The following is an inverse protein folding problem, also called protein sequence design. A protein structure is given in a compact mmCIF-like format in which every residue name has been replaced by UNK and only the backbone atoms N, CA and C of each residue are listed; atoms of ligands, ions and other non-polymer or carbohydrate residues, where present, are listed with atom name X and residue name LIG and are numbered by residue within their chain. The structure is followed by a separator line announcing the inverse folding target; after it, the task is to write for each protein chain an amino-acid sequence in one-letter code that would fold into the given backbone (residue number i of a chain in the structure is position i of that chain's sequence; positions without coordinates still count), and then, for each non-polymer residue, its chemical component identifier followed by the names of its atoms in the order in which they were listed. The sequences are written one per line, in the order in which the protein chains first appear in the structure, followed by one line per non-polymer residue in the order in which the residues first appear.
data_IF_179735488657
#
_entry.id   IF_179735488657
#
_cell.length_a   1.000
_cell.length_b   1.000
_cell.length_c   1.000
_cell.angle_alpha   90.00
_cell.angle_beta   90.00
_cell.angle_gamma   90.00
#
_symmetry.space_group_name_H-M   'P 1'
#
loop_
_entity.id
_entity.type
_entity.pdbx_description
1 polymer ?
#
# COMPACT_ATOMS: atom_id res chain seq x y z
N UNK A 1 -24.52 23.25 -4.19
CA UNK A 1 -24.92 22.56 -5.60
C UNK A 1 -25.49 21.44 -5.09
N UNK A 2 -24.75 20.42 -4.06
CA UNK A 2 -25.13 19.21 -3.74
C UNK A 2 -26.56 19.05 -2.67
N UNK A 3 -26.57 20.45 -1.49
CA UNK A 3 -27.60 20.49 -1.12
C UNK A 3 -29.32 20.96 -1.53
N UNK A 4 -29.25 21.01 -2.82
CA UNK A 4 -30.35 21.41 -4.11
C UNK A 4 -30.75 19.57 -4.77
N UNK A 5 -29.65 19.02 -4.95
CA UNK A 5 -29.97 17.62 -5.35
C UNK A 5 -30.20 16.30 -4.13
N UNK A 6 -31.49 15.55 -4.65
CA UNK A 6 -32.17 14.48 -3.47
C UNK A 6 -31.37 12.91 -3.87
N UNK A 7 -30.53 12.87 -2.73
CA UNK A 7 -29.48 11.18 -2.78
C UNK A 7 -30.25 10.23 -3.14
N UNK A 8 -31.86 10.29 -3.49
CA UNK A 8 -32.59 9.18 -3.58
C UNK A 8 -33.11 9.16 -5.22
N UNK A 9 -32.46 10.71 -5.63
CA UNK A 9 -32.70 11.09 -7.30
C UNK A 9 -31.58 10.46 -7.88
N UNK A 10 -30.35 10.56 -6.85
CA UNK A 10 -29.04 10.04 -7.42
C UNK A 10 -29.20 8.37 -7.31
N UNK A 11 -29.42 7.71 -6.58
CA UNK A 11 -29.80 6.41 -6.44
C UNK A 11 -30.68 5.89 -7.48
N UNK A 12 -31.40 6.27 -7.64
CA UNK A 12 -32.82 6.00 -8.66
C UNK A 12 -31.87 6.23 -10.59
N UNK A 13 -30.94 7.31 -10.94
CA UNK A 13 -30.54 7.44 -11.74
C UNK A 13 -29.21 6.32 -11.75
N UNK A 14 -28.37 5.96 -11.04
CA UNK A 14 -27.24 5.21 -10.63
C UNK A 14 -27.99 3.58 -11.54
N UNK A 15 -29.18 3.45 -10.58
CA UNK A 15 -29.66 1.53 -10.79
C UNK A 15 -30.07 1.89 -11.76
N UNK A 16 -31.04 2.66 -12.31
CA UNK A 16 -31.39 3.27 -14.53
C UNK A 16 -30.16 2.50 -14.97
N UNK A 17 -28.65 3.66 -15.19
CA UNK A 17 -27.72 3.23 -15.34
C UNK A 17 -26.71 2.10 -15.84
N UNK A 18 -26.91 1.54 -14.56
CA UNK A 18 -26.44 -0.09 -14.27
C UNK A 18 -27.55 -1.15 -14.90
N UNK A 19 -28.89 -0.97 -15.05
CA UNK A 19 -29.26 -1.95 -15.46
C UNK A 19 -29.80 -1.68 -17.15
N UNK A 20 -29.56 -0.53 -17.32
CA UNK A 20 -29.91 -0.04 -18.76
C UNK A 20 -31.49 0.22 -19.22
N UNK A 21 -31.94 -0.08 -17.71
CA UNK A 21 -33.83 -0.14 -17.99
C UNK A 21 -34.38 0.03 -16.63
N UNK A 22 -35.31 0.93 -16.81
CA UNK A 22 -36.14 2.58 -15.95
C UNK A 22 -37.32 0.78 -15.06
N UNK A 23 -37.54 -0.23 -15.96
CA UNK A 23 -38.19 -1.17 -15.69
C UNK A 23 -37.42 -2.42 -14.74
N UNK A 24 -36.75 -2.66 -14.99
CA UNK A 24 -35.54 -3.07 -14.60
C UNK A 24 -34.97 -2.31 -12.79
N UNK A 25 -34.85 -1.34 -12.77
CA UNK A 25 -34.86 -0.40 -11.86
C UNK A 25 -35.36 -0.37 -10.89
N UNK A 26 -36.83 -0.19 -11.39
CA UNK A 26 -38.13 0.04 -10.42
C UNK A 26 -38.50 -1.31 -9.59
N UNK A 27 -38.01 -2.45 -10.54
CA UNK A 27 -38.37 -3.69 -9.61
C UNK A 27 -37.32 -3.58 -8.84
N UNK A 28 -35.77 -3.85 -9.22
CA UNK A 28 -34.75 -3.40 -7.90
C UNK A 28 -35.06 -3.13 -7.15
N UNK A 29 -35.79 -1.74 -7.28
CA UNK A 29 -35.55 -0.80 -5.81
C UNK A 29 -37.10 -0.79 -5.41
N UNK A 30 -37.86 -2.08 -5.44
CA UNK A 30 -39.17 -1.99 -5.35
C UNK A 30 -39.91 -0.72 -5.13
N UNK A 31 -40.04 -0.13 -6.75
CA UNK A 31 -41.24 0.85 -6.17
C UNK A 31 -41.75 0.99 -8.13
N UNK A 32 -42.69 2.01 -8.37
CA UNK A 32 -43.17 2.33 -9.52
C UNK A 32 -42.11 3.03 -10.92
N UNK A 33 -42.48 2.66 -11.99
CA UNK A 33 -41.48 2.95 -13.09
C UNK A 33 -42.05 4.81 -13.28
N UNK A 34 -42.85 4.88 -13.04
CA UNK A 34 -43.11 5.99 -12.83
C UNK A 34 -42.74 7.03 -11.73
N UNK A 35 -42.13 6.37 -10.60
CA UNK A 35 -41.40 7.15 -9.55
C UNK A 35 -40.13 7.51 -9.90
N UNK A 36 -39.78 6.06 -10.61
CA UNK A 36 -38.57 6.12 -11.16
C UNK A 36 -38.34 7.62 -12.11
N UNK A 37 -38.89 7.41 -13.60
CA UNK A 37 -38.80 8.65 -14.27
C UNK A 37 -39.16 9.67 -13.37
N UNK A 38 -40.06 10.25 -12.81
CA UNK A 38 -39.97 11.48 -11.81
C UNK A 38 -39.10 11.96 -11.38
N UNK A 39 -38.04 10.62 -10.48
CA UNK A 39 -36.88 11.45 -10.17
C UNK A 39 -36.06 11.27 -11.07
N UNK A 40 -36.08 10.94 -12.48
CA UNK A 40 -34.74 10.88 -13.32
C UNK A 40 -34.96 12.41 -13.74
N UNK A 41 -36.06 12.37 -14.06
CA UNK A 41 -37.00 14.12 -14.32
C UNK A 41 -36.38 15.28 -13.61
N UNK A 42 -36.59 14.75 -11.91
CA UNK A 42 -36.34 16.22 -11.55
C UNK A 42 -34.46 16.37 -11.19
N UNK A 43 -33.98 15.15 -11.67
CA UNK A 43 -32.77 15.22 -11.28
C UNK A 43 -32.27 16.10 -12.43
N UNK A 44 -32.69 15.62 -13.74
CA UNK A 44 -32.10 16.45 -14.81
C UNK A 44 -32.74 18.02 -14.73
N UNK A 45 -33.36 18.43 -14.63
CA UNK A 45 -33.82 20.05 -14.26
C UNK A 45 -33.02 20.12 -13.19
N UNK A 46 -32.83 19.32 -12.00
CA UNK A 46 -31.99 20.12 -10.87
C UNK A 46 -30.41 20.93 -11.53
N UNK A 47 -30.12 19.93 -12.44
CA UNK A 47 -28.88 20.06 -12.78
C UNK A 47 -28.98 20.41 -14.37
N UNK A 48 -30.32 20.98 -14.82
CA UNK A 48 -30.40 21.70 -16.17
C UNK A 48 -29.22 20.77 -17.36
N UNK A 49 -29.54 19.31 -17.27
CA UNK A 49 -28.99 18.49 -17.81
C UNK A 49 -29.64 17.22 -18.20
N UNK A 50 -29.64 16.80 -19.55
CA UNK A 50 -30.00 15.46 -19.86
C UNK A 50 -28.80 14.47 -19.39
N UNK A 51 -29.25 13.38 -18.67
CA UNK A 51 -28.38 12.41 -18.60
C UNK A 51 -28.85 11.61 -19.44
N UNK A 52 -30.15 10.92 -19.83
CA UNK A 52 -30.36 10.24 -20.65
C UNK A 52 -31.12 10.50 -22.11
N UNK A 53 -30.67 10.01 -23.44
CA UNK A 53 -31.40 10.29 -24.66
C UNK A 53 -32.35 9.08 -24.97
N UNK A 54 -33.29 9.55 -25.36
CA UNK A 54 -34.94 8.75 -26.04
C UNK A 54 -34.34 8.37 -26.99
N UNK A 55 -33.61 7.55 -27.62
CA UNK A 55 -33.18 7.63 -28.97
C UNK A 55 -34.12 5.87 -29.79
N UNK A 56 -35.30 6.30 -30.28
CA UNK A 56 -35.69 4.64 -31.26
C UNK A 56 -35.91 3.70 -29.76
N UNK A 57 -36.83 4.25 -28.96
CA UNK A 57 -37.48 3.46 -27.68
C UNK A 57 -36.56 3.38 -26.96
N UNK A 58 -34.97 3.65 -27.08
CA UNK A 58 -33.96 3.20 -26.33
C UNK A 58 -33.39 4.19 -25.33
N UNK A 59 -33.11 3.59 -24.29
CA UNK A 59 -32.95 4.68 -23.05
C UNK A 59 -30.61 4.65 -23.04
N UNK A 60 -30.57 5.59 -23.60
CA UNK A 60 -29.07 5.91 -23.86
C UNK A 60 -28.51 6.75 -23.02
N UNK A 61 -27.02 6.87 -22.29
CA UNK A 61 -26.77 7.57 -21.43
C UNK A 61 -25.93 9.04 -22.16
N UNK A 62 -26.33 9.53 -21.80
CA UNK A 62 -25.64 10.69 -22.42
C UNK A 62 -23.84 11.16 -21.85
N UNK A 63 -23.45 11.77 -22.72
CA UNK A 63 -21.80 12.11 -21.99
C UNK A 63 -21.46 12.68 -20.45
N UNK A 64 -22.59 13.60 -20.15
CA UNK A 64 -23.06 14.05 -18.91
C UNK A 64 -23.22 12.70 -18.04
N UNK A 65 -23.90 11.72 -18.88
CA UNK A 65 -24.80 11.00 -17.52
C UNK A 65 -23.24 9.71 -17.09
N UNK A 66 -22.63 9.95 -18.25
CA UNK A 66 -21.07 8.55 -18.05
C UNK A 66 -20.22 9.59 -16.75
N UNK A 67 -20.26 10.67 -17.22
CA UNK A 67 -19.41 11.36 -15.74
C UNK A 67 -20.62 11.12 -14.65
N UNK A 68 -21.54 11.60 -14.24
CA UNK A 68 -22.21 11.31 -13.15
C UNK A 68 -22.36 9.13 -13.07
N UNK A 69 -22.56 8.63 -13.54
CA UNK A 69 -22.79 7.08 -13.61
C UNK A 69 -21.37 7.10 -12.43
N UNK A 70 -20.27 7.49 -12.99
CA UNK A 70 -18.76 6.94 -12.49
C UNK A 70 -18.73 7.46 -10.63
N UNK A 71 -19.32 8.52 -10.87
CA UNK A 71 -19.17 9.71 -9.42
C UNK A 71 -20.01 8.59 -8.77
N UNK A 72 -21.11 8.52 -9.18
CA UNK A 72 -22.13 7.57 -8.42
C UNK A 72 -22.05 6.39 -8.18
N UNK A 73 -21.18 5.80 -8.67
CA UNK A 73 -20.51 4.24 -8.48
C UNK A 73 -19.58 4.70 -7.19
N UNK A 74 -18.62 5.27 -7.49
CA UNK A 74 -17.85 5.58 -6.40
C UNK A 74 -18.58 5.45 -5.00
N UNK A 75 -19.52 6.65 -4.91
CA UNK A 75 -20.33 7.07 -3.63
C UNK A 75 -20.94 5.98 -3.18
N UNK A 76 -21.73 5.23 -4.28
CA UNK A 76 -22.65 4.34 -3.41
C UNK A 76 -21.73 2.86 -3.09
N UNK A 77 -20.73 2.78 -3.72
CA UNK A 77 -19.48 2.20 -3.10
C UNK A 77 -19.15 2.34 -1.71
N UNK A 78 -18.61 3.14 -1.63
CA UNK A 78 -18.38 3.67 -0.27
C UNK A 78 -19.47 3.67 0.75
N UNK A 79 -20.44 4.09 0.17
CA UNK A 79 -21.28 3.42 0.99
C UNK A 79 -22.23 2.12 1.49
N UNK A 80 -21.70 1.18 0.68
CA UNK A 80 -22.15 -0.28 0.94
C UNK A 80 -21.41 -0.82 1.63
N UNK A 81 -19.71 -0.04 1.78
CA UNK A 81 -18.28 -0.64 2.16
C UNK A 81 -19.05 -0.53 3.79
N UNK A 82 -19.58 0.83 4.09
CA UNK A 82 -19.49 1.43 5.49
C UNK A 82 -20.97 0.78 6.10
N UNK A 83 -21.96 0.34 5.10
CA UNK A 83 -22.75 -0.17 6.32
C UNK A 83 -22.90 -2.26 5.82
N UNK A 84 -22.14 -2.67 5.42
CA UNK A 84 -21.40 -3.03 5.61
C UNK A 84 -20.88 -4.03 7.02
N UNK A 85 -19.78 -2.89 7.22
CA UNK A 85 -18.94 -2.53 8.33
C UNK A 85 -19.62 -2.56 9.72
N UNK A 86 -20.90 -1.91 9.29
CA UNK A 86 -22.01 -1.36 10.75
C UNK A 86 -22.82 -2.09 10.79
N UNK A 87 -23.21 -3.50 9.85
CA UNK A 87 -23.77 -4.42 9.86
C UNK A 87 -23.51 -5.85 10.46
N UNK A 88 -22.12 -5.59 10.33
CA UNK A 88 -20.94 -6.60 11.12
C UNK A 88 -21.15 -6.71 12.34
N UNK A 89 -21.71 -7.60 13.07
CA UNK A 89 -21.83 -7.72 14.70
C UNK A 89 -19.93 -7.68 14.58
N UNK A 90 -19.78 -6.64 15.86
CA UNK A 90 -18.15 -6.64 16.14
C UNK A 90 -18.55 -7.91 16.72
N UNK A 91 -18.07 -8.94 15.49
CA UNK A 91 -16.78 -10.11 15.82
C UNK A 91 -15.21 -9.68 15.90
N UNK A 92 -14.57 -9.96 17.11
CA UNK A 92 -13.16 -10.01 16.95
C UNK A 92 -12.49 -9.91 15.49
N UNK A 93 -11.83 -9.00 15.49
CA UNK A 93 -11.31 -8.89 13.91
C UNK A 93 -10.22 -9.66 13.80
N UNK A 94 -10.46 -10.89 13.71
CA UNK A 94 -9.21 -11.81 13.94
C UNK A 94 -7.97 -11.64 12.73
N UNK A 95 -8.92 -10.80 11.81
CA UNK A 95 -7.16 -10.29 10.83
C UNK A 95 -6.61 -9.23 11.47
N UNK A 96 -5.20 -8.96 11.48
CA UNK A 96 -4.45 -7.83 11.35
C UNK A 96 -3.94 -7.43 9.99
N UNK A 97 -4.52 -6.63 9.27
CA UNK A 97 -4.20 -5.90 8.15
C UNK A 97 -2.54 -5.09 7.68
N UNK A 98 -1.83 -5.89 7.79
CA UNK A 98 -0.21 -5.16 7.71
C UNK A 98 0.06 -4.57 6.32
N UNK A 99 0.75 -3.81 6.13
CA UNK A 99 1.35 -2.76 4.93
C UNK A 99 2.83 -2.89 5.67
N UNK A 100 3.53 -3.49 4.36
CA UNK A 100 5.24 -3.36 4.21
C UNK A 100 5.11 -3.32 3.04
N UNK A 101 6.52 -2.58 2.55
CA UNK A 101 7.15 -2.33 1.43
C UNK A 101 8.01 -3.64 1.04
N UNK A 102 7.79 -3.94 -0.39
CA UNK A 102 8.11 -5.05 -1.25
C UNK A 102 8.74 -5.92 -0.81
N UNK A 103 10.09 -5.35 -0.81
CA UNK A 103 11.53 -6.07 -0.28
C UNK A 103 11.72 -6.55 0.90
N UNK A 104 11.35 -5.75 1.74
CA UNK A 104 11.73 -5.76 3.19
C UNK A 104 10.37 -7.26 3.47
N UNK A 105 8.99 -7.06 2.66
CA UNK A 105 8.11 -8.01 2.77
C UNK A 105 8.92 -9.52 2.76
N UNK A 106 9.48 -9.75 1.61
CA UNK A 106 9.83 -11.04 0.94
C UNK A 106 11.06 -11.14 1.73
N UNK A 107 11.88 -10.59 1.41
CA UNK A 107 13.08 -10.97 2.43
C UNK A 107 13.54 -11.29 3.86
N UNK A 108 12.45 -10.38 4.56
CA UNK A 108 12.59 -10.26 5.87
C UNK A 108 11.82 -10.91 6.91
N UNK A 109 10.46 -10.30 6.37
CA UNK A 109 9.20 -10.31 6.82
C UNK A 109 8.61 -11.70 6.57
N UNK A 110 8.40 -11.94 5.73
CA UNK A 110 7.55 -13.03 5.65
C UNK A 110 7.96 -14.76 5.96
N UNK A 111 9.71 -14.84 6.20
CA UNK A 111 10.58 -15.60 6.40
C UNK A 111 10.10 -15.42 8.05
N UNK A 112 9.69 -14.77 8.93
CA UNK A 112 9.47 -14.36 10.19
C UNK A 112 7.93 -14.89 10.48
N UNK A 113 7.21 -14.27 9.58
CA UNK A 113 5.66 -14.51 10.59
C UNK A 113 5.29 -15.93 10.28
N UNK A 114 5.77 -16.78 9.52
CA UNK A 114 5.68 -18.49 10.13
C UNK A 114 6.25 -18.77 11.61
N UNK A 115 7.16 -18.21 12.40
CA UNK A 115 7.32 -18.26 13.83
C UNK A 115 6.24 -17.16 14.54
N UNK A 116 5.48 -16.02 13.95
CA UNK A 116 4.40 -15.44 14.77
C UNK A 116 3.20 -16.23 14.84
N UNK A 117 3.05 -17.00 13.70
CA UNK A 117 1.74 -17.57 13.04
C UNK A 117 2.47 -19.03 14.59
N UNK A 118 3.32 -19.97 14.89
CA UNK A 118 3.61 -20.94 16.40
C UNK A 118 3.11 -20.16 17.03
N UNK A 119 3.17 -19.16 17.48
CA UNK A 119 2.84 -18.52 18.45
C UNK A 119 1.17 -18.54 19.78
N UNK A 120 0.61 -18.87 18.41
CA UNK A 120 -0.81 -19.34 18.86
C UNK A 120 -1.38 -18.37 18.94
N UNK A 121 -1.82 -17.02 18.34
CA UNK A 121 -2.74 -15.91 19.01
C UNK A 121 -3.96 -16.08 18.30
N UNK A 122 -5.22 -15.36 18.72
CA UNK A 122 -6.04 -15.77 17.86
C UNK A 122 -6.85 -14.67 16.87
N UNK A 123 -5.82 -14.00 16.86
CA UNK A 123 -6.18 -13.02 15.41
C UNK A 123 -4.21 -13.77 14.06
N UNK A 124 -5.30 -13.43 12.88
CA UNK A 124 -3.76 -13.85 11.90
C UNK A 124 -3.42 -12.68 10.77
N UNK A 125 -2.35 -12.27 10.58
CA UNK A 125 -1.58 -11.09 9.70
C UNK A 125 -2.08 -11.70 7.85
N UNK A 126 -2.84 -10.56 7.48
CA UNK A 126 -2.96 -10.29 6.48
C UNK A 126 -1.99 -9.31 6.07
N UNK A 127 -0.83 -9.88 4.73
CA UNK A 127 0.03 -9.22 4.19
C UNK A 127 0.19 -8.34 3.40
N UNK A 128 -0.21 -7.06 2.98
CA UNK A 128 -0.43 -6.11 1.87
C UNK A 128 0.92 -5.46 1.71
N UNK A 129 1.14 -5.35 0.31
CA UNK A 129 2.66 -4.90 -0.09
C UNK A 129 2.56 -4.21 -0.94
N UNK A 130 2.95 -2.42 0.10
CA UNK A 130 3.03 -1.53 -0.41
C UNK A 130 4.18 -0.45 0.09
N UNK A 131 4.23 0.42 -0.81
CA UNK A 131 5.27 1.26 -0.42
C UNK A 131 4.95 2.83 -0.59
N UNK A 132 5.85 3.91 0.19
CA UNK A 132 5.20 5.15 0.28
C UNK A 132 4.22 5.51 1.30
N UNK A 133 3.33 6.56 0.97
CA UNK A 133 2.31 7.00 1.84
C UNK A 133 1.30 6.03 1.97
N UNK A 134 0.88 6.12 3.12
CA UNK A 134 -0.53 4.90 3.82
C UNK A 134 -1.69 5.96 3.84
N UNK A 135 -2.55 5.23 3.12
CA UNK A 135 -3.97 5.64 3.60
C UNK A 135 -5.00 4.57 4.31
N UNK A 136 -4.60 4.42 5.53
CA UNK A 136 -5.02 3.31 6.36
C UNK A 136 -6.80 3.34 6.13
N UNK A 137 -7.60 4.26 6.26
CA UNK A 137 -8.54 4.15 6.19
C UNK A 137 -9.27 3.47 4.82
N UNK A 138 -8.93 4.39 3.17
CA UNK A 138 -9.29 3.75 2.46
C UNK A 138 -8.54 2.61 2.11
N UNK A 139 -7.71 2.29 2.26
CA UNK A 139 -6.72 0.62 1.89
C UNK A 139 -7.27 -0.62 3.04
N UNK A 140 -7.84 0.17 4.03
CA UNK A 140 -8.16 -1.05 4.94
C UNK A 140 -6.74 -1.55 6.24
N UNK A 141 -6.50 -0.55 6.11
CA UNK A 141 -4.97 -1.49 6.77
C UNK A 141 -4.78 -0.85 8.52
N UNK A 142 -4.56 -1.90 9.49
CA UNK A 142 -4.67 -1.87 10.69
C UNK A 142 -3.03 -0.90 11.18
N UNK A 143 -2.04 -1.44 10.20
CA UNK A 143 -0.60 -1.20 10.83
C UNK A 143 0.08 -1.24 9.54
N UNK A 144 1.68 -0.42 9.57
CA UNK A 144 2.21 -0.40 8.31
C UNK A 144 3.97 0.31 8.90
N UNK A 145 4.72 -1.11 8.38
CA UNK A 145 5.83 -0.77 8.36
C UNK A 145 6.48 0.19 7.14
N UNK A 146 6.71 1.32 7.75
CA UNK A 146 7.42 1.79 6.84
C UNK A 146 8.92 2.57 7.01
N UNK A 147 10.00 3.59 6.32
CA UNK A 147 11.03 4.16 6.73
C UNK A 147 10.36 5.54 6.74
N UNK A 148 11.49 6.31 8.19
CA UNK A 148 10.90 7.99 8.55
C UNK A 148 11.44 9.23 7.65
N UNK A 149 12.19 8.47 6.49
CA UNK A 149 12.10 9.54 5.35
C UNK A 149 11.10 10.09 4.36
N UNK A 150 9.76 9.19 4.56
CA UNK A 150 8.72 9.76 4.37
C UNK A 150 8.22 10.74 5.12
N UNK A 151 7.21 11.65 4.51
CA UNK A 151 5.88 12.37 5.19
C UNK A 151 4.89 10.91 5.22
N UNK A 152 4.82 10.76 6.53
CA UNK A 152 3.53 9.99 6.81
C UNK A 152 1.67 10.72 7.16
N UNK A 153 2.11 11.95 6.64
CA UNK A 153 1.15 12.83 6.95
C UNK A 153 0.59 13.43 8.63
N UNK A 154 -0.49 13.38 9.17
CA UNK A 154 -1.10 14.05 9.88
C UNK A 154 -1.28 12.80 10.65
N UNK A 155 -1.95 12.46 11.96
CA UNK A 155 -2.48 11.90 12.92
C UNK A 155 -2.35 10.52 12.71
N UNK A 156 -1.12 10.27 12.26
CA UNK A 156 -0.47 9.45 12.43
C UNK A 156 0.42 8.68 13.82
N UNK A 157 0.17 7.38 14.29
CA UNK A 157 1.06 7.24 15.56
C UNK A 157 2.19 6.13 14.90
N UNK A 158 3.32 6.77 15.41
CA UNK A 158 4.39 5.74 14.72
C UNK A 158 5.75 4.81 16.13
N UNK A 159 6.01 3.83 16.43
CA UNK A 159 6.46 3.19 17.20
C UNK A 159 7.81 2.89 16.20
N UNK A 160 9.06 3.29 16.78
CA UNK A 160 10.23 2.76 16.23
C UNK A 160 10.75 1.83 16.59
N UNK A 161 10.78 0.72 15.57
CA UNK A 161 11.22 -0.73 15.61
C UNK A 161 12.53 -1.31 15.12
N UNK A 162 13.57 -0.48 14.37
CA UNK A 162 14.76 -0.83 14.24
C UNK A 162 15.60 0.94 13.73
N UNK A 163 16.57 0.57 13.47
CA UNK A 163 17.51 1.57 12.52
C UNK A 163 17.80 1.15 11.67
N UNK A 164 18.07 1.79 10.34
CA UNK A 164 18.38 1.32 8.92
C UNK A 164 19.79 1.41 9.41
N UNK A 165 20.39 0.09 8.66
CA UNK A 165 22.15 -0.07 8.08
C UNK A 165 21.65 -0.98 6.70
N UNK A 166 22.93 -0.29 6.04
CA UNK A 166 23.26 -0.54 4.59
C UNK A 166 24.67 -0.37 4.43
N UNK A 167 24.39 -1.40 3.04
CA UNK A 167 25.85 -1.93 2.54
C UNK A 167 26.05 -1.93 1.46
N UNK A 168 27.48 -1.46 0.94
CA UNK A 168 27.67 -1.84 -0.73
C UNK A 168 27.80 -3.85 -0.58
N UNK A 169 26.99 -4.28 -1.44
CA UNK A 169 27.27 -5.45 -1.85
C UNK A 169 27.66 -5.96 -3.39
N UNK A 170 28.34 -7.22 -3.47
CA UNK A 170 27.61 -7.64 -4.88
C UNK A 170 28.06 -9.29 -4.80
N UNK A 171 27.69 -10.06 -6.05
CA UNK A 171 27.71 -11.42 -6.11
C UNK A 171 29.10 -12.21 -5.84
N UNK A 172 29.10 -13.18 -4.91
CA UNK A 172 30.41 -13.62 -4.43
C UNK A 172 31.38 -14.24 -5.85
N UNK A 173 30.88 -14.53 -7.69
CA UNK A 173 31.01 -14.58 -8.11
C UNK A 173 31.76 -13.65 -8.77
N UNK A 174 32.87 -13.55 -9.58
CA UNK A 174 33.49 -12.38 -9.77
C UNK A 174 32.94 -11.83 -11.30
N UNK A 175 32.58 -10.21 -10.74
CA UNK A 175 31.35 -9.43 -11.73
C UNK A 175 32.01 -8.60 -12.81
N UNK A 176 32.42 -8.82 -13.90
CA UNK A 176 32.93 -8.24 -14.93
C UNK A 176 32.46 -6.96 -15.22
N UNK A 177 31.52 -6.23 -14.45
CA UNK A 177 30.58 -4.91 -14.57
C UNK A 177 31.36 -3.83 -13.38
N UNK A 178 31.52 -2.84 -13.84
CA UNK A 178 31.70 -1.23 -12.67
C UNK A 178 30.35 -0.86 -12.39
N UNK A 179 29.04 -1.46 -12.60
CA UNK A 179 27.96 -0.83 -12.65
C UNK A 179 27.41 -0.83 -11.17
N UNK A 180 26.90 0.10 -10.42
CA UNK A 180 26.15 -0.16 -8.84
C UNK A 180 24.67 0.53 -9.07
N UNK A 181 23.76 -0.60 -8.79
CA UNK A 181 22.25 -1.10 -8.92
C UNK A 181 21.61 0.29 -8.00
N UNK A 182 21.05 0.86 -8.46
CA UNK A 182 20.41 2.09 -7.47
C UNK A 182 18.45 1.83 -7.31
N UNK A 183 17.97 1.84 -6.47
CA UNK A 183 16.38 1.83 -6.03
C UNK A 183 16.08 3.11 -6.47
N UNK A 184 14.81 3.18 -6.79
CA UNK A 184 13.80 4.85 -7.03
C UNK A 184 13.10 4.64 -6.12
N UNK A 185 12.94 3.59 -5.59
CA UNK A 185 11.91 3.80 -4.73
C UNK A 185 11.85 4.56 -3.70
N UNK A 186 13.34 4.76 -3.22
CA UNK A 186 13.62 5.93 -2.28
C UNK A 186 13.97 7.23 -2.48
N UNK A 187 13.08 8.19 -1.85
CA UNK A 187 13.43 9.10 -2.42
C UNK A 187 14.86 9.85 -1.88
N UNK A 188 15.80 10.16 -2.38
CA UNK A 188 17.18 11.09 -2.41
C UNK A 188 17.97 9.69 -1.80
N UNK A 189 17.80 8.40 -2.14
CA UNK A 189 18.66 7.41 -1.66
C UNK A 189 20.12 7.53 -1.95
N UNK A 190 20.44 7.60 -3.26
CA UNK A 190 21.88 7.35 -4.10
C UNK A 190 22.30 8.91 -3.10
N UNK A 191 21.87 10.20 -3.23
CA UNK A 191 22.12 11.38 -2.71
C UNK A 191 22.56 11.42 -1.36
N UNK A 192 21.97 10.80 -0.53
CA UNK A 192 21.79 10.51 1.32
C UNK A 192 23.33 9.24 1.39
N UNK A 193 23.31 8.48 0.58
CA UNK A 193 24.15 7.41 0.58
C UNK A 193 25.76 7.88 0.03
N UNK A 194 26.04 8.90 -0.81
CA UNK A 194 27.02 9.29 -1.62
C UNK A 194 27.87 10.58 -0.17
N UNK A 195 27.07 10.80 0.93
CA UNK A 195 27.51 11.81 1.42
C UNK A 195 27.95 11.07 3.09
N UNK A 196 27.45 9.61 2.95
CA UNK A 196 28.32 8.58 3.77
C UNK A 196 29.47 8.46 3.53
N UNK A 197 30.66 8.68 3.85
CA UNK A 197 32.09 8.68 3.88
C UNK A 197 32.61 7.51 3.37
N UNK A 198 32.50 6.34 3.85
CA UNK A 198 32.27 5.07 4.00
C UNK A 198 32.25 4.44 2.86
N UNK A 199 30.84 5.04 2.41
CA UNK A 199 29.95 4.16 1.01
C UNK A 199 30.72 5.07 -0.40
N UNK A 200 30.97 6.52 0.21
CA UNK A 200 31.35 7.09 -1.29
C UNK A 200 32.75 6.88 -1.51
N UNK A 201 33.70 6.29 -1.12
CA UNK A 201 35.04 5.86 -1.19
C UNK A 201 34.86 4.39 -2.61
N UNK A 202 34.04 3.57 -1.53
CA UNK A 202 33.55 2.41 -2.42
C UNK A 202 33.17 2.77 -3.40
N UNK A 203 32.11 3.65 -3.20
CA UNK A 203 31.64 4.11 -4.97
C UNK A 203 31.87 4.51 -6.28
N UNK A 204 33.48 5.08 -5.63
CA UNK A 204 34.23 5.88 -6.78
C UNK A 204 34.76 4.90 -7.97
N UNK A 205 34.11 5.27 -9.17
CA UNK A 205 34.51 4.32 -10.20
C UNK A 205 33.24 3.73 -10.57
N UNK A 206 32.15 3.53 -10.41
CA UNK A 206 31.44 2.76 -10.81
C UNK A 206 30.20 3.68 -10.87
N UNK A 207 29.56 3.30 -12.34
CA UNK A 207 28.32 3.30 -13.43
C UNK A 207 27.33 3.38 -12.34
N UNK A 208 26.42 4.27 -12.29
CA UNK A 208 24.78 4.05 -11.65
C UNK A 208 23.89 3.97 -12.85
N UNK A 209 23.30 2.62 -12.54
CA UNK A 209 21.79 2.27 -13.33
C UNK A 209 21.08 2.39 -11.96
N UNK A 210 19.95 3.19 -12.90
CA UNK A 210 18.89 3.02 -11.47
C UNK A 210 17.43 2.06 -12.12
N UNK A 211 16.86 1.40 -11.20
CA UNK A 211 16.04 0.22 -11.02
C UNK A 211 14.72 0.74 -10.15
N UNK A 212 13.35 0.53 -10.90
CA UNK A 212 12.60 0.65 -9.89
C UNK A 212 12.29 0.73 -8.43
N UNK A 213 12.81 -0.80 -8.05
CA UNK A 213 12.29 -1.53 -6.94
C UNK A 213 13.80 -2.08 -5.99
N UNK A 214 14.15 -1.68 -4.95
CA UNK A 214 15.58 -2.58 -4.25
C UNK A 214 15.10 -4.25 -4.57
N UNK A 215 14.44 -5.16 -4.69
CA UNK A 215 14.39 -6.45 -5.28
C UNK A 215 14.69 -6.48 -6.33
N UNK A 216 14.54 -5.50 -7.71
CA UNK A 216 15.05 -5.11 -8.91
C UNK A 216 16.73 -5.11 -8.44
N UNK A 217 17.22 -4.14 -7.75
CA UNK A 217 18.41 -4.53 -7.27
C UNK A 217 18.97 -5.71 -7.30
N UNK A 218 18.55 -6.25 -6.45
CA UNK A 218 18.90 -7.27 -5.76
C UNK A 218 19.13 -8.39 -6.77
N UNK A 219 18.07 -8.65 -7.22
CA UNK A 219 18.10 -9.58 -7.95
C UNK A 219 18.66 -9.37 -9.85
N UNK A 220 19.13 -8.13 -9.86
CA UNK A 220 19.97 -7.52 -10.77
C UNK A 220 21.33 -8.15 -10.15
N UNK A 221 21.48 -8.16 -9.10
CA UNK A 221 23.30 -8.29 -8.09
C UNK A 221 23.55 -9.47 -8.23
N UNK A 222 22.73 -10.23 -8.16
CA UNK A 222 22.60 -11.87 -8.16
C UNK A 222 22.66 -12.42 -9.29
N UNK A 223 21.86 -11.49 -10.29
CA UNK A 223 22.37 -12.22 -11.78
C UNK A 223 23.48 -11.52 -12.81
N UNK A 224 24.30 -10.83 -11.67
CA UNK A 224 26.18 -9.83 -12.22
C UNK A 224 25.97 -9.39 -12.75
N UNK A 225 24.13 -8.39 -12.92
CA UNK A 225 24.78 -7.07 -13.78
C UNK A 225 25.25 -5.90 -12.83
N UNK A 226 25.47 -5.97 -11.62
CA UNK A 226 26.11 -5.18 -11.01
C UNK A 226 26.42 -5.43 -9.33
N UNK A 227 26.91 -4.18 -8.51
CA UNK A 227 26.94 -4.02 -7.44
C UNK A 227 25.40 -3.66 -7.27
N UNK A 228 25.01 -3.76 -5.33
CA UNK A 228 23.67 -2.75 -5.11
C UNK A 228 24.10 -2.23 -3.98
N UNK A 229 24.10 -1.00 -3.59
CA UNK A 229 23.91 -0.31 -2.27
C UNK A 229 22.24 -1.08 -1.55
N UNK A 230 22.16 -1.71 -0.70
CA UNK A 230 20.97 -2.10 0.07
C UNK A 230 20.72 -2.55 1.26
N UNK A 231 19.98 -2.23 2.09
CA UNK A 231 19.63 -2.76 3.52
C UNK A 231 19.97 -4.22 4.17
N UNK A 232 20.70 -4.15 5.29
CA UNK A 232 21.47 -5.34 5.90
C UNK A 232 19.93 -6.68 5.98
N UNK A 233 18.98 -6.07 6.36
CA UNK A 233 17.57 -6.67 6.61
C UNK A 233 17.05 -7.38 5.26
N UNK A 234 17.46 -6.76 4.09
CA UNK A 234 17.13 -7.30 2.86
C UNK A 234 17.68 -8.80 2.58
N UNK A 235 18.91 -8.95 2.69
CA UNK A 235 19.99 -10.05 2.21
C UNK A 235 20.57 -10.74 2.93
N UNK A 236 19.98 -10.70 4.98
CA UNK A 236 19.99 -11.66 5.20
C UNK A 236 20.38 -13.32 5.00
N UNK A 237 19.87 -13.55 4.34
CA UNK A 237 19.79 -15.05 3.52
C UNK A 237 20.77 -15.18 2.71
N UNK A 238 21.05 -14.10 1.58
CA UNK A 238 22.15 -14.14 0.92
C UNK A 238 23.12 -13.95 0.92
N UNK A 239 23.76 -13.16 2.66
CA UNK A 239 25.04 -13.60 3.47
C UNK A 239 25.36 -14.72 3.90
N UNK A 240 24.26 -15.42 4.16
CA UNK A 240 24.23 -16.71 4.78
C UNK A 240 24.32 -17.57 4.19
N UNK A 241 23.72 -17.82 2.97
CA UNK A 241 23.93 -18.41 2.02
C UNK A 241 24.94 -18.51 0.97
N UNK A 242 26.36 -16.87 1.29
CA UNK A 242 27.33 -16.81 0.49
C UNK A 242 26.87 -16.14 -0.78
N UNK A 243 25.68 -16.24 -1.35
CA UNK A 243 25.42 -16.10 -2.77
C UNK A 243 26.50 -14.29 -2.63
N UNK A 244 25.99 -13.32 -2.06
CA UNK A 244 26.23 -12.17 -1.80
C UNK A 244 27.46 -11.72 -0.85
N UNK A 245 28.40 -10.99 -0.91
CA UNK A 245 29.15 -10.36 -0.11
C UNK A 245 29.42 -9.04 0.00
N UNK A 246 29.49 -8.60 1.06
CA UNK A 246 29.77 -7.13 1.53
C UNK A 246 31.30 -6.38 1.09
N UNK A 247 30.82 -5.66 0.55
CA UNK A 247 32.09 -4.52 -0.68
C UNK A 247 32.81 -3.68 -0.01
N UNK A 248 31.75 -3.13 1.17
CA UNK A 248 31.60 -1.91 2.09
C UNK A 248 31.41 -2.33 3.33
N UNK A 249 31.74 -1.67 4.27
CA UNK A 249 31.73 -1.55 5.92
C UNK A 249 29.80 -1.36 5.56
N UNK A 250 29.11 -2.05 6.81
CA UNK A 250 27.85 -1.66 7.29
C UNK A 250 27.28 -0.27 8.03
N UNK A 251 27.07 0.62 7.32
CA UNK A 251 26.76 2.08 7.85
C UNK A 251 24.80 2.35 8.26
N UNK A 252 25.46 3.00 9.24
CA UNK A 252 23.69 4.21 9.70
C UNK A 252 22.91 4.89 8.28
N UNK A 253 22.60 4.60 7.91
CA UNK A 253 22.21 6.17 6.51
C UNK A 253 21.69 6.80 6.99
N UNK A 254 21.04 6.89 8.87
CA UNK A 254 20.28 8.22 9.52
C UNK A 254 19.01 8.16 9.14
N UNK A 255 18.19 7.17 8.80
CA UNK A 255 17.03 6.69 9.01
C UNK A 255 16.77 5.31 10.09
N UNK A 256 15.76 4.97 10.15
CA UNK A 256 14.85 4.16 10.85
C UNK A 256 13.48 3.60 10.17
N UNK A 257 13.08 2.34 10.60
CA UNK A 257 11.63 1.73 10.05
C UNK A 257 10.97 1.77 11.84
N UNK A 258 9.61 2.14 11.15
CA UNK A 258 8.52 2.40 12.15
C UNK A 258 7.42 1.87 11.71
N UNK A 259 6.67 0.86 12.82
CA UNK A 259 5.53 0.40 12.53
C UNK A 259 4.87 1.65 13.18
N UNK A 260 3.76 1.89 12.30
CA UNK A 260 2.56 2.91 11.76
C UNK A 260 1.31 2.18 11.89
N UNK A 261 0.48 3.36 12.74
CA UNK A 261 -0.80 3.13 13.05
C UNK A 261 -2.15 4.50 13.16
N UNK A 262 -3.47 4.57 12.44
CA UNK A 262 -4.04 5.44 12.55
C UNK A 262 -4.67 5.88 14.19
N UNK A 263 -4.30 5.04 15.11
CA UNK A 263 -4.90 4.54 16.06
C UNK A 263 -3.55 4.23 17.10
N UNK A 264 -3.56 4.78 18.60
CA UNK A 264 -2.60 4.08 19.47
C UNK A 264 -2.72 2.63 19.58
N UNK A 265 -1.47 2.51 19.41
CA UNK A 265 -1.37 0.78 19.73
C UNK A 265 -1.64 -0.06 20.77
N UNK A 266 -2.10 0.79 21.76
CA UNK A 266 -2.97 0.10 23.11
C UNK A 266 -4.34 0.30 23.38
N UNK A 267 -5.22 0.91 22.35
CA UNK A 267 -6.35 0.39 22.07
C UNK A 267 -6.52 -0.60 21.04
N UNK A 268 -5.57 -1.66 20.61
CA UNK A 268 -5.45 -2.70 19.81
C UNK A 268 -5.06 -3.81 20.55
N UNK A 269 -5.16 -4.18 21.28
CA UNK A 269 -4.19 -5.27 21.90
C UNK A 269 -3.27 -6.46 20.64
N UNK A 270 -4.10 -7.01 19.29
CA UNK A 270 -2.89 -7.48 18.26
C UNK A 270 -2.33 -6.26 18.01
N UNK A 271 -2.15 -5.18 17.72
CA UNK A 271 -1.65 -4.06 17.18
C UNK A 271 0.07 -4.27 18.45
N UNK A 272 -0.08 -3.98 19.60
CA UNK A 272 0.78 -4.07 20.70
C UNK A 272 1.55 -5.60 20.67
N UNK A 273 0.49 -7.10 20.57
CA UNK A 273 1.46 -7.97 20.49
C UNK A 273 2.02 -7.97 19.33
N UNK A 274 1.99 -7.67 17.70
CA UNK A 274 2.53 -7.82 17.24
C UNK A 274 3.51 -6.68 17.14
N UNK A 275 3.70 -5.44 17.35
CA UNK A 275 4.89 -4.35 17.97
C UNK A 275 6.11 -5.36 18.44
N UNK A 276 5.35 -5.78 19.80
CA UNK A 276 6.46 -5.92 20.42
C UNK A 276 7.33 -7.52 20.12
N UNK A 277 6.78 -7.88 19.19
CA UNK A 277 7.35 -9.38 18.43
C UNK A 277 8.49 -8.70 17.60
N UNK A 278 7.73 -7.51 16.62
CA UNK A 278 8.63 -7.01 16.07
C UNK A 278 9.97 -6.53 15.94
N UNK A 279 9.75 -5.69 17.39
CA UNK A 279 10.89 -5.17 17.23
C UNK A 279 11.93 -6.24 18.28
N UNK A 280 11.21 -7.42 18.67
CA UNK A 280 11.97 -8.37 18.90
C UNK A 280 13.30 -8.83 17.61
N UNK A 281 12.19 -9.37 16.70
CA UNK A 281 12.78 -10.11 15.41
C UNK A 281 13.45 -9.06 14.83
N UNK A 282 13.54 -7.59 14.60
CA UNK A 282 14.20 -7.09 14.13
C UNK A 282 15.86 -7.06 14.93
N UNK A 283 15.59 -6.66 16.60
CA UNK A 283 16.59 -6.68 17.53
C UNK A 283 17.69 -8.09 17.16
N UNK A 284 16.99 -9.14 16.98
CA UNK A 284 17.64 -10.41 16.86
C UNK A 284 18.35 -10.35 15.74
N UNK A 285 17.81 -9.83 14.15
CA UNK A 285 18.46 -9.80 13.12
C UNK A 285 19.32 -8.61 13.34
N UNK A 286 19.73 -7.51 13.95
CA UNK A 286 20.40 -6.36 13.89
C UNK A 286 22.07 -7.28 14.64
N UNK A 287 21.32 -7.82 16.01
CA UNK A 287 22.69 -8.40 16.61
C UNK A 287 23.47 -9.57 15.61
N UNK A 288 22.58 -10.14 14.91
CA UNK A 288 23.22 -11.19 13.81
C UNK A 288 24.06 -10.42 12.62
N UNK A 289 23.71 -9.33 12.11
CA UNK A 289 23.90 -8.99 11.14
C UNK A 289 25.03 -7.84 11.11
N UNK A 290 25.33 -7.03 12.14
CA UNK A 290 26.21 -6.30 12.12
C UNK A 290 27.59 -6.77 13.19
#
# INVERSE_FOLDING_TARGET
MIERISLNSLKFFYFVAKYGSVTLAAKKLFVTQSAVSKQIYNLEEALNTALFDRKNKTLVMTKQGEILVSCCHQVFGQLDECLIQLSQPKTENKQLVLSCEPTLSMKWLIPRLTKFKKLGHDFEVVLLTAGGVVDFEKDNIDIAIRRNDFDWGEHIYGEKIADEYITLVQVTKPSETNDVLISTSRPNFFKNMSRIVELKQNLKGYTKVELEHFYLCLEGCLAGLGATVISIYMIEKELEWNLLKKISPVVQDGSAYFLLSHSTFEEDSRKTIFLEWLKAEMNESQHTLL
#
